data_IF_342386590939
#
_entry.id   IF_342386590939
#
_cell.length_a   1.000
_cell.length_b   1.000
_cell.length_c   1.000
_cell.angle_alpha   90.00
_cell.angle_beta   90.00
_cell.angle_gamma   90.00
#
_symmetry.space_group_name_H-M   'P 1'
#
loop_
_entity.id
_entity.type
_entity.pdbx_description
1 polymer ?
#
# COMPACT_ATOMS: atom_id res chain seq x y z
N UNK A 1 2.72 17.08 5.48
CA UNK A 1 3.80 16.29 5.61
C UNK A 1 4.02 15.75 4.22
N UNK A 2 3.50 14.52 4.61
CA UNK A 2 3.30 13.93 3.32
C UNK A 2 2.56 13.84 2.21
N UNK A 3 1.66 14.49 2.08
CA UNK A 3 0.76 15.01 1.68
C UNK A 3 1.71 16.85 0.28
N UNK A 4 2.47 17.10 0.98
CA UNK A 4 3.14 17.68 1.08
C UNK A 4 4.23 17.78 0.12
N UNK A 5 4.94 16.65 0.39
CA UNK A 5 6.28 15.80 -0.56
C UNK A 5 5.74 15.19 -1.72
N UNK A 6 4.63 14.33 -1.43
CA UNK A 6 4.22 13.88 -2.90
C UNK A 6 3.89 15.09 -3.83
N UNK A 7 3.06 15.74 -3.63
CA UNK A 7 2.90 16.98 -4.40
C UNK A 7 3.97 17.68 -5.10
N UNK A 8 5.56 18.04 -4.31
CA UNK A 8 6.51 18.46 -5.02
C UNK A 8 7.27 17.59 -5.75
N UNK A 9 7.37 16.40 -5.96
CA UNK A 9 7.78 15.32 -6.38
C UNK A 9 6.60 15.01 -7.76
N UNK A 10 5.10 16.05 -8.02
CA UNK A 10 4.60 15.34 -8.86
C UNK A 10 3.62 14.34 -9.66
N UNK A 11 3.57 13.60 -8.27
CA UNK A 11 2.76 12.61 -8.19
C UNK A 11 1.44 13.18 -8.37
N UNK A 12 0.75 12.62 -9.12
CA UNK A 12 -0.95 12.20 -8.96
C UNK A 12 -1.66 11.67 -7.89
N UNK A 13 -2.29 12.06 -7.65
CA UNK A 13 -3.26 12.11 -6.46
C UNK A 13 -2.44 11.43 -5.12
N UNK A 14 -1.60 12.71 -4.99
CA UNK A 14 -0.76 12.92 -3.64
C UNK A 14 -1.79 12.97 -2.47
N UNK A 15 -2.78 12.58 -2.29
CA UNK A 15 -3.48 12.41 -0.95
C UNK A 15 -3.70 11.29 -0.87
N UNK A 16 -3.00 10.36 -1.47
CA UNK A 16 -2.90 8.86 -1.17
C UNK A 16 -1.18 8.88 -0.11
N UNK A 17 -0.54 9.34 -0.66
CA UNK A 17 0.75 9.46 0.63
C UNK A 17 -0.10 9.86 1.76
N UNK A 18 -0.73 10.66 2.21
CA UNK A 18 -1.11 11.31 3.70
C UNK A 18 -1.99 10.13 4.35
N UNK A 19 -2.67 9.43 3.52
CA UNK A 19 -3.99 8.54 3.82
C UNK A 19 -2.70 7.43 4.30
N UNK A 20 -1.46 6.98 3.42
CA UNK A 20 -0.82 6.00 3.86
C UNK A 20 -0.34 6.49 5.05
N UNK A 21 0.28 7.71 5.92
CA UNK A 21 0.74 8.28 6.99
C UNK A 21 -0.17 8.04 7.88
N UNK A 22 -1.12 8.53 7.71
CA UNK A 22 -2.22 8.23 8.93
C UNK A 22 -2.41 6.91 9.14
N UNK A 23 -3.01 5.85 8.54
CA UNK A 23 -2.72 4.60 8.47
C UNK A 23 -2.05 4.00 9.16
N UNK A 24 -0.35 4.21 9.39
CA UNK A 24 0.57 3.73 9.44
C UNK A 24 1.11 4.57 11.10
N UNK A 25 0.90 5.59 11.26
CA UNK A 25 1.01 6.17 12.70
C UNK A 25 0.43 5.27 13.48
N UNK A 26 1.13 5.30 14.50
CA UNK A 26 1.08 4.23 15.35
C UNK A 26 1.38 4.69 16.84
N UNK A 27 0.97 4.56 18.19
CA UNK A 27 1.32 4.95 19.68
C UNK A 27 2.60 4.55 19.68
N UNK A 28 3.37 3.51 19.29
CA UNK A 28 4.65 2.75 19.42
C UNK A 28 5.46 2.67 18.18
N UNK A 29 6.96 3.30 18.14
CA UNK A 29 7.61 3.41 16.86
C UNK A 29 7.42 1.01 16.23
N UNK A 30 7.73 0.48 17.35
CA UNK A 30 7.76 -1.03 16.97
C UNK A 30 6.29 -1.52 16.02
N UNK A 31 5.20 -0.39 16.65
CA UNK A 31 4.08 -1.31 15.81
C UNK A 31 3.51 -0.34 14.66
N UNK A 32 4.29 0.72 14.68
CA UNK A 32 4.07 1.61 14.06
C UNK A 32 5.25 0.84 12.21
N UNK A 33 6.39 0.14 12.97
CA UNK A 33 7.52 -0.48 11.88
C UNK A 33 6.40 -1.91 11.08
N UNK A 34 6.23 -2.84 12.39
CA UNK A 34 5.29 -3.95 11.90
C UNK A 34 4.12 -3.52 10.85
N UNK A 35 3.05 -2.42 11.29
CA UNK A 35 2.11 -1.88 10.46
C UNK A 35 2.64 -1.48 8.64
N UNK A 36 3.97 -0.83 9.14
CA UNK A 36 4.55 -0.28 7.89
C UNK A 36 4.96 -1.60 6.90
N UNK A 37 5.75 -2.67 7.21
CA UNK A 37 6.13 -4.09 6.62
C UNK A 37 4.93 -4.68 6.12
N UNK A 38 3.98 -4.67 6.49
CA UNK A 38 2.22 -5.05 6.14
C UNK A 38 1.77 -4.62 4.90
N UNK A 39 2.33 -3.14 4.99
CA UNK A 39 1.62 -2.48 4.34
C UNK A 39 1.93 -2.32 2.86
N UNK A 40 3.28 -1.97 2.93
CA UNK A 40 4.51 -2.47 1.95
C UNK A 40 4.63 -4.07 1.17
N UNK A 41 4.73 -5.07 1.64
CA UNK A 41 4.34 -6.38 1.18
C UNK A 41 3.01 -6.29 0.92
N UNK A 42 1.77 -5.91 1.34
CA UNK A 42 0.51 -6.11 0.93
C UNK A 42 0.67 -4.98 -0.33
N UNK A 43 0.99 -3.98 -0.54
CA UNK A 43 0.82 -2.73 -1.86
C UNK A 43 1.85 -3.55 -2.93
N UNK A 44 2.73 -4.04 -2.47
CA UNK A 44 3.53 -4.92 -3.89
C UNK A 44 3.11 -6.11 -4.38
N UNK A 45 1.94 -6.85 -3.55
CA UNK A 45 1.50 -7.85 -4.01
C UNK A 45 0.87 -7.70 -4.51
N UNK A 46 -0.41 -6.38 -4.38
CA UNK A 46 -1.48 -6.03 -4.87
C UNK A 46 -0.74 -5.63 -6.66
N UNK A 47 -0.19 -4.58 -6.11
CA UNK A 47 0.53 -4.21 -7.33
C UNK A 47 1.09 -5.25 -8.71
N UNK A 48 1.65 -5.95 -8.27
CA UNK A 48 2.41 -7.24 -8.98
C UNK A 48 1.57 -7.99 -9.66
N UNK A 49 -0.05 -8.70 -9.06
CA UNK A 49 -0.39 -9.42 -9.35
C UNK A 49 -1.70 -8.56 -10.33
N UNK A 50 -2.30 -7.77 -9.99
CA UNK A 50 -3.20 -7.01 -9.94
C UNK A 50 -2.80 -6.25 -11.66
N UNK A 51 -1.40 -5.82 -11.60
CA UNK A 51 -1.15 -5.14 -13.34
C UNK A 51 -0.72 -6.68 -14.25
N UNK A 52 -0.17 -7.80 -13.45
CA UNK A 52 -0.06 -9.22 -14.45
C UNK A 52 -1.41 -9.80 -15.09
N UNK A 53 -2.57 -9.40 -13.92
CA UNK A 53 -3.55 -9.83 -14.45
C UNK A 53 -4.41 -8.94 -15.83
N UNK A 54 -4.10 -7.63 -14.72
CA UNK A 54 -4.73 -6.70 -17.13
C UNK A 54 -4.08 -6.89 -18.12
N UNK A 55 -2.58 -6.85 -17.20
CA UNK A 55 -1.75 -7.13 -18.60
C UNK A 55 -2.21 -8.10 -19.86
N UNK A 56 -2.59 -9.27 -19.32
CA UNK A 56 -2.64 -10.51 -19.92
C UNK A 56 -4.32 -10.71 -19.76
N UNK A 57 -5.22 -10.01 -19.40
CA UNK A 57 -7.11 -10.25 -19.42
C UNK A 57 -7.22 -9.06 -19.92
N UNK A 58 -6.80 -7.66 -20.29
CA UNK A 58 -7.34 -6.50 -19.89
C UNK A 58 -8.31 -6.22 -19.06
N UNK A 59 -9.43 -5.42 -18.55
CA UNK A 59 -10.42 -5.69 -17.74
C UNK A 59 -10.92 -6.81 -17.44
N UNK A 60 -10.80 -7.41 -16.43
CA UNK A 60 -11.24 -8.61 -16.01
C UNK A 60 -12.96 -8.87 -15.54
N UNK A 61 -13.04 -9.56 -15.80
CA UNK A 61 -14.87 -10.25 -15.59
C UNK A 61 -15.13 -10.10 -13.87
N UNK A 62 -16.25 -10.23 -13.60
CA UNK A 62 -16.42 -10.10 -11.61
C UNK A 62 -15.77 -11.58 -11.41
N UNK A 63 -15.98 -12.71 -11.96
CA UNK A 63 -16.08 -13.77 -12.22
C UNK A 63 -14.09 -13.86 -11.43
N UNK A 64 -13.54 -13.81 -12.89
CA UNK A 64 -11.77 -13.74 -12.66
C UNK A 64 -11.69 -12.69 -11.56
N UNK A 65 -11.90 -11.55 -11.30
CA UNK A 65 -11.69 -10.94 -10.14
C UNK A 65 -11.64 -11.47 -9.16
N UNK A 66 -13.10 -12.58 -8.39
CA UNK A 66 -13.12 -12.68 -7.76
C UNK A 66 -12.18 -13.51 -6.78
N UNK A 67 -11.97 -14.65 -8.05
CA UNK A 67 -10.86 -15.84 -8.03
C UNK A 67 -9.76 -15.15 -7.87
N UNK A 68 -9.23 -14.21 -8.34
CA UNK A 68 -7.78 -13.93 -8.17
C UNK A 68 -7.44 -12.92 -6.68
N UNK A 69 -9.14 -12.59 -6.12
CA UNK A 69 -8.88 -12.16 -4.85
C UNK A 69 -8.50 -13.04 -3.97
N UNK A 70 -9.36 -14.29 -4.17
CA UNK A 70 -9.21 -15.52 -3.18
C UNK A 70 -7.66 -15.65 -3.29
N UNK A 71 -7.50 -16.18 -4.94
CA UNK A 71 -5.89 -16.60 -4.45
C UNK A 71 -4.89 -15.69 -3.67
N UNK A 72 -4.77 -14.48 -4.11
CA UNK A 72 -4.55 -13.56 -3.23
C UNK A 72 -4.35 -13.39 -1.86
N UNK A 73 -5.65 -13.59 -1.21
CA UNK A 73 -5.68 -13.95 0.34
C UNK A 73 -5.02 -15.73 0.50
N UNK A 74 -4.95 -16.36 -0.11
CA UNK A 74 -4.54 -17.69 -0.07
C UNK A 74 -3.07 -17.19 0.34
N UNK A 75 -2.53 -16.34 -0.92
CA UNK A 75 -0.90 -16.26 -1.02
C UNK A 75 -0.35 -15.84 -0.33
N UNK A 76 -1.47 -14.35 0.57
CA UNK A 76 -0.72 -13.88 2.12
C UNK A 76 -1.05 -14.59 2.88
N UNK A 77 -1.86 -15.69 3.05
CA UNK A 77 -1.99 -16.57 4.36
C UNK A 77 -0.37 -17.07 4.52
N UNK A 78 -0.11 -17.53 2.95
CA UNK A 78 0.95 -18.92 2.95
C UNK A 78 2.63 -18.23 3.24
N UNK A 79 2.10 -16.92 2.81
CA UNK A 79 3.40 -15.58 3.14
C UNK A 79 3.28 -15.21 5.09
N UNK A 80 2.21 -15.98 5.38
CA UNK A 80 2.32 -15.39 6.93
C UNK A 80 2.21 -13.94 7.19
N UNK A 81 1.57 -13.38 6.34
CA UNK A 81 0.83 -11.79 6.38
C UNK A 81 -0.18 -11.64 7.11
N UNK A 82 -0.11 -10.75 8.27
CA UNK A 82 -1.48 -10.42 9.08
C UNK A 82 -2.57 -10.41 8.07
N UNK A 83 -3.69 -10.24 8.55
CA UNK A 83 -5.07 -9.74 8.34
C UNK A 83 -4.84 -8.25 7.89
N UNK A 84 -4.15 -7.29 8.27
CA UNK A 84 -4.04 -5.99 7.71
C UNK A 84 -3.03 -6.13 6.26
N UNK A 85 -1.96 -7.05 6.44
CA UNK A 85 -1.26 -7.05 5.22
C UNK A 85 -2.45 -7.50 3.70
N UNK A 86 -3.33 -8.44 4.29
CA UNK A 86 -4.09 -8.70 2.97
C UNK A 86 -4.86 -7.99 2.96
N UNK A 87 -5.67 -6.78 3.49
CA UNK A 87 -6.44 -5.81 3.54
C UNK A 87 -5.23 -5.12 2.65
N UNK A 88 -4.61 -4.46 2.93
CA UNK A 88 -3.57 -3.76 1.83
C UNK A 88 -3.38 -4.53 0.51
N UNK A 89 -3.02 -5.12 0.62
CA UNK A 89 -2.92 -6.03 -1.32
C UNK A 89 -4.45 -6.04 -1.86
N UNK A 90 -5.55 -6.59 -0.66
CA UNK A 90 -6.79 -6.04 -1.50
C UNK A 90 -6.77 -5.26 -2.21
N UNK A 91 -7.12 -3.94 -1.18
CA UNK A 91 -7.14 -2.48 -1.64
C UNK A 91 -6.50 -2.25 -3.05
N UNK A 92 -5.17 -2.47 -3.24
CA UNK A 92 -3.99 -1.92 -4.01
C UNK A 92 -4.73 -3.02 -4.93
N UNK A 93 -4.63 -4.28 -5.21
CA UNK A 93 -4.96 -4.81 -6.13
C UNK A 93 -6.67 -4.70 -6.79
N UNK A 94 -7.57 -4.11 -6.01
CA UNK A 94 -8.88 -3.26 -6.36
C UNK A 94 -8.52 -2.19 -7.38
N UNK A 95 -8.11 -1.28 -7.00
CA UNK A 95 -7.66 0.32 -7.35
C UNK A 95 -6.75 -0.46 -8.95
N UNK A 96 -5.24 -1.22 -8.53
CA UNK A 96 -4.98 -1.23 -10.21
C UNK A 96 -5.83 -1.72 -11.13
N UNK A 97 -6.68 -2.85 -10.52
CA UNK A 97 -7.44 -3.48 -11.78
C UNK A 97 -8.64 -2.93 -12.28
N UNK A 98 -9.29 -2.06 -11.16
CA UNK A 98 -10.81 -1.34 -11.80
C UNK A 98 -10.38 0.16 -12.27
N UNK A 99 -9.19 0.90 -11.99
CA UNK A 99 -8.78 1.81 -11.92
C UNK A 99 -7.66 2.22 -13.27
N UNK A 100 -6.79 1.25 -13.61
CA UNK A 100 -5.73 1.28 -14.34
C UNK A 100 -6.38 0.96 -15.57
N UNK A 101 -5.62 1.97 -17.12
CA UNK A 101 -5.67 1.65 -18.15
C UNK A 101 -4.58 0.71 -18.46
N UNK A 102 -5.26 -0.52 -19.41
CA UNK A 102 -4.04 -1.73 -19.62
C UNK A 102 -2.36 -1.56 -20.01
N UNK A 103 -3.01 -0.39 -20.59
CA UNK A 103 -1.56 0.39 -21.53
C UNK A 103 -0.70 1.02 -20.53
N UNK A 104 -0.92 1.56 -19.38
CA UNK A 104 -0.31 2.29 -18.49
C UNK A 104 0.03 1.71 -16.65
N UNK A 105 -0.86 0.71 -16.74
CA UNK A 105 -1.15 -0.46 -15.72
C UNK A 105 0.44 -0.52 -14.66
N UNK A 106 1.54 -0.54 -15.19
CA UNK A 106 2.46 -0.91 -14.01
C UNK A 106 3.38 0.64 -14.04
N UNK A 107 2.49 1.59 -14.86
CA UNK A 107 3.14 2.73 -14.04
C UNK A 107 2.32 3.51 -12.56
N UNK A 108 0.73 2.70 -13.03
CA UNK A 108 0.10 3.27 -12.11
C UNK A 108 0.72 2.69 -10.68
N UNK A 109 0.91 1.08 -10.99
CA UNK A 109 1.30 0.35 -9.82
C UNK A 109 2.79 0.80 -9.02
N UNK A 110 3.60 1.23 -10.06
CA UNK A 110 5.05 2.27 -9.50
C UNK A 110 4.52 3.61 -8.45
N UNK A 111 3.27 4.46 -9.20
CA UNK A 111 2.79 5.31 -8.68
C UNK A 111 2.65 5.09 -6.77
N UNK A 112 2.21 3.91 -7.47
CA UNK A 112 1.11 3.76 -6.08
C UNK A 112 2.43 3.07 -4.87
N UNK A 113 3.15 2.49 -5.43
CA UNK A 113 4.51 1.90 -4.31
C UNK A 113 4.98 3.40 -4.09
N UNK A 114 5.44 3.79 -4.47
CA UNK A 114 6.43 5.10 -3.90
C UNK A 114 5.27 5.99 -3.06
N UNK A 115 4.10 6.14 -3.48
CA UNK A 115 2.72 7.06 -2.58
C UNK A 115 2.91 6.55 -1.01
N UNK A 116 3.13 5.04 -1.28
CA UNK A 116 2.79 4.37 0.06
C UNK A 116 4.31 4.30 0.73
N UNK A 117 5.72 4.01 0.11
CA UNK A 117 6.75 4.19 0.70
C UNK A 117 7.03 5.76 1.81
N UNK A 118 6.92 6.84 0.56
CA UNK A 118 6.75 8.21 1.10
C UNK A 118 5.92 8.11 2.37
N UNK A 119 4.14 7.97 2.52
CA UNK A 119 3.80 8.03 3.35
C UNK A 119 4.33 6.86 4.62
N UNK A 120 5.35 5.89 4.53
CA UNK A 120 5.40 4.93 5.59
C UNK A 120 6.77 5.69 6.22
N UNK A 121 7.36 6.47 5.03
CA UNK A 121 8.83 7.41 5.73
C UNK A 121 8.68 8.42 6.59
N UNK A 122 7.37 8.80 6.18
CA UNK A 122 7.00 10.08 6.57
C UNK A 122 6.46 9.61 7.94
N UNK A 123 5.09 9.19 8.25
CA UNK A 123 4.72 8.42 9.37
C UNK A 123 5.91 7.87 10.39
N UNK A 124 6.82 6.82 10.24
CA UNK A 124 7.95 6.56 10.59
C UNK A 124 8.60 7.72 11.29
N UNK A 125 9.00 8.76 10.69
CA UNK A 125 9.81 10.31 11.02
C UNK A 125 8.89 10.63 11.99
N UNK A 126 7.74 11.08 11.77
CA UNK A 126 7.07 11.39 12.79
C UNK A 126 6.54 10.69 14.02
N UNK A 127 6.59 9.74 14.31
CA UNK A 127 6.46 8.89 15.39
C UNK A 127 7.69 8.35 15.94
N UNK A 128 9.58 8.37 15.16
CA UNK A 128 10.46 8.51 16.10
C UNK A 128 10.73 9.52 16.27
N UNK A 129 9.97 11.08 15.72
CA UNK A 129 10.32 12.12 16.34
C UNK A 129 9.36 12.53 17.89
N UNK A 130 8.25 12.02 17.56
CA UNK A 130 7.05 12.43 19.21
C UNK A 130 7.19 11.04 20.00
N UNK A 131 7.86 9.98 19.61
CA UNK A 131 8.30 8.81 20.86
C UNK A 131 9.21 9.48 21.64
N UNK A 132 9.78 10.75 22.01
CA UNK A 132 10.84 10.83 22.71
C UNK A 132 10.70 9.95 24.32
N UNK A 133 11.53 9.40 24.77
CA UNK A 133 11.37 8.95 25.82
C UNK A 133 10.46 9.66 27.11
N UNK A 134 9.21 9.38 27.66
CA UNK A 134 9.12 10.64 28.78
C UNK A 134 10.09 9.95 30.10
N UNK A 135 10.73 11.21 30.16
CA UNK A 135 11.61 11.14 31.23
C UNK A 135 10.71 10.21 32.14
N UNK A 136 11.23 8.99 32.75
CA UNK A 136 10.90 8.70 33.72
C UNK A 136 10.74 9.77 35.03
N UNK A 137 10.00 10.45 36.31
CA UNK A 137 10.39 11.02 36.52
C UNK A 137 11.10 10.52 38.11
#
# INVERSE_FOLDING_TARGET
>A
MAYGLAELIGIPESYWAAISAIIVMQSSLGAAWSTSKQRLLGTLLGVLIGACLVSVTGVPNALLYGLVMVLLGWLCALLRLELLGYRFAGVTFTIVVLVADPQQVWWLGLYRFVEVSLGIATSLLVTAVSSRPKDKP
#
